data_IF_198945720681
#
_entry.id   IF_198945720681
#
_cell.length_a   1.000
_cell.length_b   1.000
_cell.length_c   1.000
_cell.angle_alpha   90.00
_cell.angle_beta   90.00
_cell.angle_gamma   90.00
#
_symmetry.space_group_name_H-M   'P 1'
#
loop_
_entity.id
_entity.type
_entity.pdbx_description
1 polymer ?
#
# COMPACT_ATOMS: atom_id res chain seq x y z
N UNK A 1 56.70 63.22 -12.66
CA UNK A 1 56.06 61.38 -12.54
C UNK A 1 55.48 60.99 -11.44
N UNK A 2 54.17 61.36 -11.34
CA UNK A 2 53.37 60.34 -10.06
C UNK A 2 52.27 59.47 -10.83
N UNK A 3 53.05 57.73 -10.79
CA UNK A 3 52.60 56.55 -11.00
C UNK A 3 51.06 56.39 -10.06
N UNK A 4 49.94 56.48 -11.54
CA UNK A 4 48.51 56.04 -11.12
C UNK A 4 48.51 54.14 -10.18
N UNK A 5 48.36 53.91 -9.55
CA UNK A 5 48.15 52.65 -9.66
C UNK A 5 46.62 52.34 -9.70
N UNK A 6 46.15 51.67 -10.89
CA UNK A 6 44.94 50.79 -11.32
C UNK A 6 44.42 49.52 -10.53
N UNK A 7 43.50 49.89 -9.31
CA UNK A 7 42.90 48.22 -8.62
C UNK A 7 42.19 47.86 -9.36
N UNK A 8 41.89 47.10 -9.74
CA UNK A 8 40.91 46.44 -10.81
C UNK A 8 40.19 45.76 -9.76
N UNK A 9 39.12 45.66 -10.03
CA UNK A 9 37.46 45.04 -8.58
C UNK A 9 37.13 43.80 -8.97
N UNK A 10 37.25 42.91 -8.71
CA UNK A 10 36.81 41.36 -9.49
C UNK A 10 35.64 40.99 -8.96
N UNK A 11 34.74 41.64 -9.70
CA UNK A 11 33.27 40.98 -9.32
C UNK A 11 33.16 39.46 -9.71
N UNK A 12 32.97 39.10 -8.81
CA UNK A 12 32.62 37.52 -8.09
C UNK A 12 30.70 37.35 -8.84
N UNK A 13 30.33 37.02 -9.86
CA UNK A 13 29.30 36.25 -10.01
C UNK A 13 29.15 35.10 -9.44
N UNK A 14 28.21 35.03 -8.03
CA UNK A 14 27.95 33.96 -7.95
C UNK A 14 26.65 33.62 -8.49
N UNK A 15 26.48 32.38 -9.41
CA UNK A 15 26.03 31.80 -10.01
C UNK A 15 25.05 30.88 -8.42
N UNK A 16 24.06 31.29 -7.64
CA UNK A 16 23.78 30.31 -7.58
C UNK A 16 22.58 29.54 -8.05
N UNK A 17 23.07 28.32 -8.48
CA UNK A 17 22.55 26.85 -9.30
C UNK A 17 21.39 26.83 -7.94
N UNK A 18 20.67 27.25 -8.22
CA UNK A 18 19.62 26.50 -7.39
C UNK A 18 18.75 25.16 -7.94
N UNK A 19 19.47 23.97 -7.25
CA UNK A 19 19.31 23.06 -7.33
C UNK A 19 18.08 22.87 -6.39
N UNK A 20 16.87 23.18 -7.39
CA UNK A 20 15.64 22.66 -7.31
C UNK A 20 15.83 20.91 -6.73
N UNK A 21 15.58 20.62 -5.52
CA UNK A 21 15.70 19.55 -4.98
C UNK A 21 14.00 19.62 -5.16
N UNK A 22 13.88 18.31 -6.25
CA UNK A 22 12.86 17.66 -6.07
C UNK A 22 12.27 17.01 -4.80
N UNK A 23 11.18 17.90 -4.44
CA UNK A 23 10.62 16.99 -3.33
C UNK A 23 10.27 15.85 -3.39
N UNK A 24 11.45 14.79 -2.83
CA UNK A 24 11.39 13.34 -2.54
C UNK A 24 9.97 12.62 -2.47
N UNK A 25 9.05 13.93 -1.63
CA UNK A 25 7.61 13.30 -0.78
C UNK A 25 6.29 13.63 -1.53
N UNK A 26 5.88 12.89 -1.82
CA UNK A 26 4.74 13.36 -2.28
C UNK A 26 3.71 14.13 -1.24
N UNK A 27 3.44 15.22 -0.94
CA UNK A 27 2.13 15.57 0.02
C UNK A 27 1.05 14.86 -0.03
N UNK A 28 0.02 13.90 -0.55
CA UNK A 28 -0.45 13.51 -0.44
C UNK A 28 -0.50 12.38 1.20
N UNK A 29 1.05 11.95 0.85
CA UNK A 29 1.02 10.73 1.92
C UNK A 29 2.12 11.55 3.10
N UNK A 30 1.98 12.54 3.01
CA UNK A 30 2.64 13.34 4.03
C UNK A 30 1.77 13.26 5.81
N UNK A 31 0.38 13.04 5.77
CA UNK A 31 -0.15 12.67 6.87
C UNK A 31 -1.30 11.46 6.93
N UNK A 32 -1.51 11.06 8.06
CA UNK A 32 -2.03 9.77 8.05
C UNK A 32 -4.30 10.48 8.41
N UNK A 33 -3.84 11.74 8.41
CA UNK A 33 -5.39 12.35 8.55
C UNK A 33 -6.60 11.77 7.52
N UNK A 34 -7.29 11.56 7.85
CA UNK A 34 -8.37 11.16 7.10
C UNK A 34 -8.41 12.23 6.25
N UNK A 35 -8.33 12.08 4.90
CA UNK A 35 -8.71 12.64 3.73
C UNK A 35 -10.55 13.14 3.03
N UNK A 36 -10.53 14.09 3.17
CA UNK A 36 -12.71 13.81 2.83
C UNK A 36 -12.53 14.08 1.14
N UNK A 37 -13.45 13.76 0.33
CA UNK A 37 -13.06 13.67 -1.00
C UNK A 37 -14.33 12.87 -1.70
N UNK A 38 -14.55 14.16 -2.81
CA UNK A 38 -16.29 13.68 -3.87
C UNK A 38 -15.71 13.22 -5.00
N UNK A 39 -16.32 12.77 -5.57
CA UNK A 39 -15.96 12.19 -6.81
C UNK A 39 -17.38 11.75 -7.63
N UNK A 40 -17.46 12.11 -8.72
CA UNK A 40 -18.52 11.78 -9.65
C UNK A 40 -18.39 10.95 -10.96
N UNK A 41 -18.55 10.25 -10.91
CA UNK A 41 -18.81 9.40 -12.95
C UNK A 41 -19.62 8.41 -12.93
N UNK A 42 -19.51 8.23 -14.11
CA UNK A 42 -20.79 7.28 -14.59
C UNK A 42 -19.88 5.55 -14.17
N UNK A 43 -20.11 4.25 -13.18
CA UNK A 43 -19.88 3.14 -12.98
C UNK A 43 -19.61 2.53 -13.80
N UNK A 44 -21.10 2.53 -14.81
CA UNK A 44 -20.69 1.33 -15.77
C UNK A 44 -19.76 1.68 -17.00
N UNK A 45 -19.80 3.09 -17.31
CA UNK A 45 -19.02 3.50 -18.08
C UNK A 45 -17.10 3.21 -17.72
N UNK A 46 -16.91 3.50 -16.11
CA UNK A 46 -15.89 3.11 -15.51
C UNK A 46 -15.57 1.41 -15.96
N UNK A 47 -16.19 0.67 -15.95
CA UNK A 47 -16.29 -0.80 -15.86
C UNK A 47 -16.26 -1.34 -16.90
N UNK A 48 -16.41 -0.74 -18.14
CA UNK A 48 -16.58 -1.06 -19.96
C UNK A 48 -15.29 -0.86 -20.08
N UNK A 49 -14.54 0.13 -19.27
CA UNK A 49 -13.25 0.66 -19.80
C UNK A 49 -12.38 -0.38 -19.39
N UNK A 50 -12.08 -1.65 -19.99
CA UNK A 50 -10.70 -3.05 -19.54
C UNK A 50 -9.34 -2.48 -20.48
N UNK A 51 -9.78 -1.45 -21.09
CA UNK A 51 -8.52 -1.23 -22.19
C UNK A 51 -7.32 -0.52 -21.16
N UNK A 52 -6.17 -0.99 -21.27
CA UNK A 52 -5.03 -0.28 -20.28
C UNK A 52 -5.09 1.17 -20.78
N UNK A 53 -5.57 1.67 -22.14
CA UNK A 53 -4.82 2.75 -22.59
C UNK A 53 -6.16 3.69 -22.90
N UNK A 54 -7.64 3.13 -22.20
CA UNK A 54 -8.79 3.98 -22.00
C UNK A 54 -9.24 4.21 -20.99
N UNK A 55 -9.00 6.09 -20.61
CA UNK A 55 -9.24 6.68 -19.37
C UNK A 55 -10.82 7.11 -19.60
N UNK A 56 -11.56 7.45 -18.45
CA UNK A 56 -12.75 8.33 -17.90
C UNK A 56 -11.97 9.61 -17.49
N UNK A 57 -11.97 11.16 -17.86
CA UNK A 57 -11.41 11.67 -17.40
C UNK A 57 -12.57 12.36 -16.39
N UNK A 58 -12.64 12.92 -15.20
CA UNK A 58 -13.24 13.66 -14.37
C UNK A 58 -12.60 14.11 -13.35
N UNK A 59 -13.18 15.40 -12.44
CA UNK A 59 -13.08 16.17 -11.36
C UNK A 59 -12.94 15.72 -10.21
N UNK A 60 -11.63 15.55 -9.75
CA UNK A 60 -11.77 15.10 -8.08
C UNK A 60 -11.91 16.62 -7.24
N UNK A 61 -12.83 16.45 -6.17
CA UNK A 61 -12.54 17.67 -5.35
C UNK A 61 -12.41 16.96 -3.97
N UNK A 62 -11.46 17.82 -3.64
CA UNK A 62 -10.76 17.69 -1.99
C UNK A 62 -10.49 18.35 -0.94
N UNK A 63 -10.49 18.33 0.16
CA UNK A 63 -10.79 19.24 1.31
C UNK A 63 -9.03 19.32 1.28
N UNK A 64 -8.88 20.84 1.33
CA UNK A 64 -7.34 20.84 1.66
C UNK A 64 -6.95 21.01 3.25
N UNK A 65 -5.79 20.85 3.67
CA UNK A 65 -5.36 21.09 5.28
C UNK A 65 -5.70 22.40 5.42
N UNK A 66 -6.25 23.25 5.05
CA UNK A 66 -6.88 24.53 5.38
C UNK A 66 -8.30 24.07 5.74
N UNK A 67 -8.96 23.15 5.27
CA UNK A 67 -10.17 22.85 5.32
C UNK A 67 -11.40 23.34 4.43
N UNK A 68 -10.86 24.29 3.10
CA UNK A 68 -11.21 24.73 2.18
C UNK A 68 -11.51 22.83 1.07
N UNK A 69 -12.29 23.28 0.30
CA UNK A 69 -12.43 22.82 -0.90
C UNK A 69 -11.52 23.02 -2.13
N UNK A 70 -11.08 22.22 -2.58
CA UNK A 70 -10.51 22.26 -3.98
C UNK A 70 -10.88 21.27 -4.60
N UNK A 71 -9.92 21.05 -6.28
CA UNK A 71 -10.27 20.38 -7.36
C UNK A 71 -9.16 20.06 -7.84
N UNK A 72 -9.23 18.78 -8.68
CA UNK A 72 -7.59 18.25 -9.71
C UNK A 72 -8.73 17.46 -10.89
N UNK A 73 -8.07 17.84 -12.22
CA UNK A 73 -8.64 17.58 -13.78
C UNK A 73 -7.92 15.75 -13.23
N UNK A 74 -8.36 14.54 -13.06
CA UNK A 74 -8.28 13.09 -13.33
C UNK A 74 -8.40 12.59 -14.11
N UNK A 75 -7.85 11.45 -14.86
CA UNK A 75 -8.02 10.48 -15.79
C UNK A 75 -8.12 9.27 -15.07
N UNK A 76 -9.47 8.45 -14.90
CA UNK A 76 -9.75 7.03 -14.06
C UNK A 76 -9.83 5.70 -15.31
N UNK A 77 -9.41 4.74 -14.46
CA UNK A 77 -9.63 3.66 -15.11
C UNK A 77 -10.03 2.41 -14.40
N UNK A 78 -10.61 1.84 -14.60
CA UNK A 78 -10.83 0.31 -14.01
C UNK A 78 -9.68 -0.38 -13.45
N UNK A 79 -9.14 -1.14 -12.37
CA UNK A 79 -8.37 -2.51 -12.38
C UNK A 79 -8.69 -3.07 -11.43
N UNK A 80 -7.67 -4.64 -11.84
CA UNK A 80 -8.05 -5.48 -11.02
C UNK A 80 -8.46 -6.73 -11.70
N UNK A 81 -8.90 -7.67 -11.47
CA UNK A 81 -9.82 -8.86 -12.15
C UNK A 81 -10.80 -9.58 -11.26
N UNK A 82 -10.67 -9.59 -10.30
CA UNK A 82 -11.57 -10.61 -9.37
C UNK A 82 -12.90 -9.34 -8.82
N UNK A 83 -12.47 -8.28 -8.22
CA UNK A 83 -13.24 -7.29 -7.69
C UNK A 83 -13.63 -6.56 -9.00
N UNK A 84 -13.26 -6.51 -10.31
CA UNK A 84 -13.60 -6.03 -11.20
C UNK A 84 -15.50 -6.04 -11.49
N UNK A 85 -15.38 -8.07 -11.86
CA UNK A 85 -16.24 -8.81 -12.00
C UNK A 85 -17.33 -9.19 -10.89
N UNK A 86 -17.11 -8.65 -9.75
CA UNK A 86 -17.63 -9.21 -8.53
C UNK A 86 -18.33 -8.65 -7.45
N UNK A 87 -17.58 -7.30 -7.47
CA UNK A 87 -18.35 -6.01 -6.85
C UNK A 87 -19.06 -5.30 -7.12
N UNK A 88 -19.62 -4.10 -6.73
CA UNK A 88 -20.59 -3.51 -7.04
C UNK A 88 -19.84 -1.68 -7.36
N UNK A 89 -18.41 -1.62 -6.52
CA UNK A 89 -17.48 -0.49 -7.24
C UNK A 89 -16.69 -1.23 -7.50
N UNK A 90 -15.99 -0.92 -8.81
CA UNK A 90 -14.73 -1.32 -9.32
C UNK A 90 -13.38 -0.92 -8.46
N UNK A 91 -12.30 -1.49 -8.37
CA UNK A 91 -11.02 -0.40 -8.02
C UNK A 91 -10.82 0.18 -9.12
N UNK A 92 -10.45 1.53 -8.51
CA UNK A 92 -9.66 2.21 -9.92
C UNK A 92 -8.08 2.72 -9.59
N UNK A 93 -7.30 2.78 -10.61
CA UNK A 93 -6.78 3.71 -10.99
C UNK A 93 -6.98 4.89 -11.19
N UNK A 94 -6.27 6.03 -10.44
CA UNK A 94 -6.42 7.70 -10.93
C UNK A 94 -5.56 8.02 -11.20
N UNK A 95 -5.03 8.77 -12.75
CA UNK A 95 -3.89 9.30 -13.12
C UNK A 95 -4.24 10.95 -13.29
N UNK A 96 -2.98 11.41 -13.00
CA UNK A 96 -2.52 12.72 -12.47
C UNK A 96 -1.75 13.41 -13.58
N UNK A 97 -1.90 14.06 -14.52
CA UNK A 97 -1.21 14.90 -14.67
C UNK A 97 -0.01 15.99 -14.29
N UNK A 98 1.10 15.88 -14.58
CA UNK A 98 2.51 16.60 -13.99
C UNK A 98 1.83 18.53 -14.15
N UNK A 99 1.16 18.44 -14.79
CA UNK A 99 0.50 19.91 -14.83
C UNK A 99 -0.89 19.92 -13.77
N UNK A 100 -1.17 19.92 -13.69
CA UNK A 100 -2.87 19.26 -12.55
C UNK A 100 -1.87 19.04 -11.27
N UNK A 101 -1.20 18.14 -11.26
CA UNK A 101 -0.63 18.11 -9.69
C UNK A 101 0.34 19.05 -9.00
N UNK A 102 1.09 19.59 -9.89
CA UNK A 102 1.75 20.43 -9.44
C UNK A 102 1.53 21.61 -8.29
N UNK A 103 1.91 21.67 -7.29
CA UNK A 103 1.34 23.26 -6.33
C UNK A 103 0.12 22.52 -5.47
N UNK A 104 -0.18 21.56 -5.53
CA UNK A 104 -1.92 20.80 -5.10
C UNK A 104 -0.85 19.80 -4.09
N UNK A 105 -1.60 19.12 -3.31
CA UNK A 105 -1.79 17.82 -2.53
C UNK A 105 -1.23 16.93 -3.32
N UNK A 106 -1.27 16.57 -4.58
CA UNK A 106 -1.02 15.27 -5.55
C UNK A 106 0.58 15.63 -6.26
N UNK A 107 0.95 16.63 -5.93
CA UNK A 107 2.31 16.61 -6.28
C UNK A 107 3.01 15.40 -6.91
N UNK A 108 3.39 15.20 -7.54
CA UNK A 108 4.55 14.35 -7.59
C UNK A 108 3.97 12.71 -7.59
N UNK A 109 2.17 12.81 -7.33
CA UNK A 109 1.31 11.40 -7.41
C UNK A 109 0.80 11.42 -8.80
N UNK A 110 1.95 10.83 -9.87
CA UNK A 110 1.14 10.61 -11.34
C UNK A 110 0.10 9.45 -11.64
N UNK A 111 -0.07 8.43 -10.66
CA UNK A 111 -0.73 7.36 -11.00
C UNK A 111 -0.91 6.54 -9.14
N UNK A 112 -2.15 7.29 -8.79
CA UNK A 112 -2.88 6.41 -7.32
C UNK A 112 -3.02 5.05 -7.88
N UNK A 113 -3.13 4.22 -7.07
CA UNK A 113 -4.35 3.48 -6.81
C UNK A 113 -5.60 3.73 -5.66
N UNK A 114 -6.72 3.90 -6.38
CA UNK A 114 -7.84 4.26 -4.98
C UNK A 114 -8.42 2.93 -4.69
N UNK A 115 -8.37 2.09 -3.28
CA UNK A 115 -8.72 1.11 -3.15
C UNK A 115 -10.02 1.32 -2.79
N UNK A 116 -11.52 0.85 -3.17
CA UNK A 116 -13.22 0.74 -2.84
C UNK A 116 -13.16 0.26 -2.27
N UNK A 117 -14.24 -0.57 -1.71
CA UNK A 117 -15.14 -1.19 -0.68
C UNK A 117 -15.61 -2.14 -2.01
N UNK A 118 -16.09 -3.31 -1.81
CA UNK A 118 -16.84 -4.39 -2.66
C UNK A 118 -18.11 -3.78 -2.74
N UNK A 119 -18.63 -3.33 -1.64
CA UNK A 119 -20.14 -2.73 -1.45
C UNK A 119 -20.75 -1.27 -1.05
N UNK A 120 -21.14 -0.57 -0.71
CA UNK A 120 -21.44 0.88 -0.34
C UNK A 120 -22.25 0.63 1.26
N UNK A 121 -22.26 -0.65 2.00
CA UNK A 121 -22.65 -0.90 2.78
C UNK A 121 -21.82 -0.73 4.13
N UNK A 122 -22.06 -1.11 4.92
CA UNK A 122 -20.97 -1.03 6.18
C UNK A 122 -20.15 -2.00 6.46
N UNK A 123 -20.46 -3.14 6.02
CA UNK A 123 -19.53 -4.33 6.42
C UNK A 123 -18.28 -4.03 4.86
N UNK A 124 -19.20 -3.63 3.77
CA UNK A 124 -17.79 -2.86 2.85
C UNK A 124 -17.00 -2.11 2.94
N UNK A 125 -17.06 -1.10 3.72
CA UNK A 125 -16.15 -0.21 4.67
C UNK A 125 -15.40 -0.51 5.35
N UNK A 126 -16.21 -1.99 6.75
CA UNK A 126 -14.82 -2.17 7.09
C UNK A 126 -13.92 -3.12 7.13
N UNK A 127 -14.51 -3.80 6.08
CA UNK A 127 -13.12 -4.84 4.89
C UNK A 127 -12.47 -3.87 4.52
N UNK A 128 -12.82 -2.68 3.79
CA UNK A 128 -11.69 -1.21 3.67
C UNK A 128 -11.15 -0.76 4.47
N UNK A 129 -11.69 -1.32 5.20
CA UNK A 129 -11.18 -0.25 6.87
C UNK A 129 -9.62 -1.54 7.53
N UNK A 130 -10.03 -2.48 7.17
CA UNK A 130 -9.11 -4.05 7.57
C UNK A 130 -7.83 -4.31 6.49
N UNK A 131 -8.20 -4.12 5.11
CA UNK A 131 -6.97 -4.13 4.20
C UNK A 131 -6.70 -2.66 4.65
N UNK A 132 -6.71 -1.50 4.94
CA UNK A 132 -5.81 -0.33 4.94
C UNK A 132 -4.92 -0.99 6.32
N UNK A 133 -5.67 -1.55 7.10
CA UNK A 133 -5.02 -1.42 8.53
C UNK A 133 -3.72 -2.37 7.93
N UNK A 134 -3.75 -3.52 7.15
CA UNK A 134 -2.77 -4.08 7.12
C UNK A 134 -1.32 -3.40 6.49
N UNK A 135 -1.50 -2.61 5.61
CA UNK A 135 -0.53 -1.15 4.98
C UNK A 135 -0.46 -0.65 6.69
N UNK A 136 -0.93 -0.64 7.34
CA UNK A 136 -0.28 0.32 8.40
C UNK A 136 0.40 -1.07 9.71
N UNK A 137 -0.29 -2.24 9.51
CA UNK A 137 1.07 -2.67 10.72
C UNK A 137 2.00 -3.33 10.07
N UNK A 138 2.34 -3.10 8.32
CA UNK A 138 3.53 -3.61 7.74
C UNK A 138 4.60 -2.37 8.03
N UNK A 139 4.17 -1.08 8.33
CA UNK A 139 5.18 0.43 8.28
C UNK A 139 5.82 0.21 9.40
N UNK A 140 5.89 -0.22 10.62
CA UNK A 140 6.82 -0.60 11.67
C UNK A 140 7.93 -1.55 11.74
N UNK A 141 7.21 -2.66 10.34
CA UNK A 141 8.37 -3.70 10.27
C UNK A 141 9.14 -3.91 9.27
N UNK A 142 9.25 -2.79 8.20
CA UNK A 142 10.10 -2.49 6.97
C UNK A 142 10.55 -1.54 6.66
N UNK A 143 11.23 -0.52 6.96
CA UNK A 143 11.79 0.45 5.84
C UNK A 143 11.25 0.40 4.40
N UNK A 144 10.79 -0.37 3.63
CA UNK A 144 10.27 -0.39 2.71
C UNK A 144 8.75 -0.95 2.47
N UNK A 145 7.78 0.25 2.32
CA UNK A 145 6.56 -0.11 2.20
C UNK A 145 5.62 1.18 1.68
N UNK A 146 4.61 0.58 0.83
CA UNK A 146 3.79 1.34 0.22
C UNK A 146 2.85 2.26 1.55
N UNK A 147 3.29 3.58 1.21
CA UNK A 147 2.61 4.83 1.88
C UNK A 147 1.14 4.56 1.66
N UNK A 148 0.02 4.85 2.38
CA UNK A 148 -1.53 4.63 2.12
C UNK A 148 -1.87 5.90 3.25
N UNK A 149 -3.01 6.44 2.64
CA UNK A 149 -3.80 7.56 3.47
C UNK A 149 -5.36 7.42 2.85
N UNK A 150 -6.17 7.09 3.87
CA UNK A 150 -7.46 6.79 4.58
C UNK A 150 -8.47 8.11 4.03
N UNK A 151 -9.66 7.98 3.44
CA UNK A 151 -10.33 8.38 2.84
C UNK A 151 -11.88 8.62 2.95
N UNK A 152 -12.41 9.67 3.57
CA UNK A 152 -13.50 9.89 3.59
C UNK A 152 -14.16 10.12 2.13
N UNK A 153 -14.96 9.01 1.38
CA UNK A 153 -15.41 9.25 -0.04
C UNK A 153 -16.41 9.40 -0.30
N UNK A 154 -17.13 10.65 -1.46
CA UNK A 154 -18.57 10.63 -1.48
C UNK A 154 -18.50 10.41 -2.90
N UNK A 155 -19.11 9.02 -3.37
CA UNK A 155 -18.98 8.78 -5.01
C UNK A 155 -20.42 9.17 -5.06
N UNK A 156 -20.88 9.74 -6.15
CA UNK A 156 -21.58 9.88 -7.21
C UNK A 156 -21.91 9.25 -8.21
N UNK A 157 -22.86 8.40 -8.85
CA UNK A 157 -22.73 7.81 -9.82
C UNK A 157 -23.99 8.43 -11.10
N UNK A 158 -22.80 8.54 -11.70
CA UNK A 158 -24.03 9.74 -12.80
C UNK A 158 -24.69 8.46 -14.03
N UNK A 159 -24.92 6.87 -13.80
CA UNK A 159 -25.37 6.41 -14.45
C UNK A 159 -26.91 6.57 -14.70
N UNK A 160 -28.16 6.14 -15.47
CA UNK A 160 -29.14 6.36 -15.84
C UNK A 160 -29.89 7.55 -15.43
N UNK A 161 -31.41 7.81 -14.89
CA UNK A 161 -32.57 8.70 -14.80
C UNK A 161 -32.22 9.41 -13.78
N UNK A 162 -31.85 8.59 -12.48
CA UNK A 162 -31.72 9.30 -11.13
C UNK A 162 -29.87 8.82 -10.74
N UNK A 163 -29.41 10.05 -10.51
CA UNK A 163 -28.09 10.46 -9.80
C UNK A 163 -28.33 9.68 -8.37
N UNK A 164 -27.37 8.62 -8.03
CA UNK A 164 -27.00 8.16 -6.88
C UNK A 164 -25.37 8.40 -6.43
N UNK A 165 -25.76 9.14 -4.42
CA UNK A 165 -24.52 8.83 -4.09
C UNK A 165 -24.40 8.07 -3.04
N UNK A 166 -23.25 7.65 -2.56
CA UNK A 166 -22.85 6.63 -1.45
C UNK A 166 -21.72 7.63 -1.09
N UNK A 167 -21.83 7.28 0.26
CA UNK A 167 -20.27 8.03 1.19
C UNK A 167 -20.21 6.58 1.63
N UNK A 168 -18.35 6.43 1.60
CA UNK A 168 -18.05 5.15 1.46
C UNK A 168 -16.64 5.28 2.59
N UNK A 169 -15.53 4.08 2.85
CA UNK A 169 -13.94 4.58 3.33
C UNK A 169 -13.58 4.01 2.35
N UNK A 170 -12.49 4.49 1.70
CA UNK A 170 -11.60 3.84 0.86
C UNK A 170 -10.10 4.77 1.17
N UNK A 171 -9.21 3.97 0.15
CA UNK A 171 -7.70 4.96 0.90
C UNK A 171 -7.15 4.78 -0.48
N UNK A 172 -6.36 5.27 -0.51
CA UNK A 172 -4.69 5.70 -1.47
C UNK A 172 -3.87 4.53 -0.77
N UNK A 173 -3.15 4.00 -2.16
CA UNK A 173 -1.91 3.18 -2.39
C UNK A 173 -0.73 4.18 -3.23
N UNK A 174 0.61 4.36 -2.71
CA UNK A 174 1.48 5.46 -3.14
C UNK A 174 1.60 4.18 -4.71
N UNK A 175 1.98 5.36 -5.28
CA UNK A 175 2.34 4.97 -6.81
C UNK A 175 3.84 3.99 -6.66
N UNK A 176 3.73 2.68 -7.30
CA UNK A 176 5.15 2.09 -7.43
C UNK A 176 6.73 3.09 -7.91
N UNK A 177 6.24 3.69 -8.62
CA UNK A 177 7.65 4.58 -9.00
C UNK A 177 8.05 5.38 -7.98
N UNK A 178 6.87 5.79 -6.86
CA UNK A 178 7.41 7.14 -5.75
C UNK A 178 7.87 6.04 -4.88
N UNK A 179 7.66 5.01 -4.69
CA UNK A 179 8.34 4.04 -3.54
C UNK A 179 9.67 4.02 -4.29
N UNK A 180 9.65 3.67 -5.21
CA UNK A 180 11.04 3.32 -5.75
C UNK A 180 11.76 4.40 -5.55
N UNK A 181 11.19 5.28 -6.32
CA UNK A 181 12.12 7.00 -5.72
C UNK A 181 12.92 7.03 -4.38
N UNK A 182 12.13 7.01 -3.29
CA UNK A 182 12.04 7.41 -2.32
C UNK A 182 13.38 6.37 -1.25
N UNK A 183 14.09 5.69 -2.46
CA UNK A 183 15.25 4.35 -1.82
C UNK A 183 16.01 4.16 -3.23
N UNK A 184 16.09 5.44 -4.33
CA UNK A 184 16.95 5.21 -4.89
C UNK A 184 16.54 3.71 -6.34
N UNK A 185 15.45 3.34 -5.94
CA UNK A 185 15.61 1.82 -6.89
C UNK A 185 14.42 1.69 -8.05
N UNK A 186 14.36 0.70 -8.43
CA UNK A 186 13.44 0.39 -9.53
C UNK A 186 12.24 -0.86 -9.19
N UNK A 187 11.12 -0.18 -9.85
CA UNK A 187 10.13 -1.82 -9.64
C UNK A 187 10.73 -2.04 -10.85
N UNK A 188 10.42 -3.64 -10.30
CA UNK A 188 10.95 -5.13 -11.73
C UNK A 188 9.58 -5.32 -11.96
N UNK A 189 9.38 -5.69 -13.18
CA UNK A 189 8.04 -5.92 -14.11
C UNK A 189 8.53 -7.04 -14.54
N UNK A 190 7.65 -8.05 -14.78
CA UNK A 190 7.25 -9.49 -15.42
C UNK A 190 8.40 -10.34 -15.22
N UNK A 191 8.99 -10.26 -14.63
CA UNK A 191 10.54 -11.27 -14.17
C UNK A 191 9.89 -12.56 -13.05
N UNK A 192 10.58 -13.91 -13.42
CA UNK A 192 10.16 -14.79 -12.36
C UNK A 192 11.43 -14.55 -11.23
N UNK A 193 11.21 -14.21 -10.11
CA UNK A 193 12.25 -14.15 -9.02
C UNK A 193 12.57 -15.22 -8.09
N UNK A 194 14.09 -15.62 -8.36
CA UNK A 194 13.94 -17.02 -7.60
C UNK A 194 14.05 -16.49 -5.91
N UNK A 195 13.36 -16.99 -4.63
CA UNK A 195 13.13 -16.55 -4.03
C UNK A 195 13.98 -16.51 -3.05
N UNK A 196 15.20 -17.08 -2.76
CA UNK A 196 16.65 -16.93 -2.65
C UNK A 196 17.40 -16.17 -3.13
N UNK A 197 16.90 -15.08 -4.34
CA UNK A 197 17.32 -13.64 -4.53
C UNK A 197 16.86 -12.77 -3.97
N UNK A 198 15.99 -12.89 -3.10
CA UNK A 198 15.33 -11.44 -2.72
C UNK A 198 16.43 -11.25 -0.93
N UNK A 199 16.44 -10.13 -0.95
CA UNK A 199 17.83 -9.69 0.16
C UNK A 199 16.88 -10.63 1.92
N UNK A 200 17.74 -11.12 2.59
CA UNK A 200 17.51 -12.16 3.15
C UNK A 200 16.85 -11.65 4.20
N UNK A 201 16.90 -10.53 5.29
CA UNK A 201 16.33 -10.15 5.90
C UNK A 201 15.02 -9.56 5.96
N UNK A 202 14.61 -8.67 4.56
CA UNK A 202 13.73 -8.30 3.81
C UNK A 202 12.52 -9.46 3.73
N UNK A 203 13.41 -10.39 2.99
CA UNK A 203 12.42 -11.14 2.42
C UNK A 203 11.89 -12.24 4.19
N UNK A 204 12.58 -12.24 4.94
CA UNK A 204 12.09 -13.10 6.41
C UNK A 204 11.10 -11.63 7.39
N UNK A 205 11.13 -11.30 6.60
CA UNK A 205 10.04 -9.65 7.21
C UNK A 205 8.84 -10.04 6.46
N UNK A 206 9.03 -9.53 5.31
CA UNK A 206 7.98 -10.09 4.51
C UNK A 206 7.19 -11.33 4.92
N UNK A 207 8.04 -12.44 4.61
CA UNK A 207 6.97 -13.73 5.22
C UNK A 207 6.69 -13.86 6.42
N UNK A 208 6.84 -13.11 7.55
CA UNK A 208 6.28 -13.53 8.90
C UNK A 208 5.00 -12.24 8.40
N UNK A 209 5.24 -11.00 8.44
CA UNK A 209 4.04 -10.67 8.13
C UNK A 209 2.57 -10.82 7.31
N UNK A 210 3.00 -11.51 6.21
CA UNK A 210 2.42 -12.67 5.28
C UNK A 210 1.70 -13.50 6.45
N UNK A 211 2.16 -14.75 7.04
CA UNK A 211 1.83 -15.15 8.55
C UNK A 211 1.00 -14.41 9.33
N UNK A 212 1.59 -13.16 9.81
CA UNK A 212 0.61 -12.29 11.26
C UNK A 212 -0.82 -11.74 10.50
N UNK A 213 -0.51 -11.69 8.88
CA UNK A 213 -2.09 -11.80 8.67
C UNK A 213 -2.85 -12.43 7.67
N UNK A 214 -2.12 -14.27 7.98
CA UNK A 214 -2.73 -15.36 7.46
C UNK A 214 -2.91 -14.97 5.99
N UNK A 215 -2.03 -13.92 5.52
CA UNK A 215 -2.35 -14.20 3.43
C UNK A 215 -1.45 -14.97 3.47
N UNK A 216 -2.11 -15.91 2.59
CA UNK A 216 -1.59 -17.78 1.74
C UNK A 216 -1.48 -16.73 -0.25
N UNK A 217 -2.18 -15.95 -0.32
CA UNK A 217 -2.77 -15.24 -1.65
C UNK A 217 -1.18 -14.63 -2.69
N UNK A 218 -0.10 -14.65 -2.30
CA UNK A 218 1.08 -14.20 -2.84
C UNK A 218 2.02 -15.05 -3.15
N UNK A 219 3.13 -14.72 -3.91
CA UNK A 219 4.06 -15.31 -4.55
C UNK A 219 5.28 -14.36 -5.43
N UNK A 220 6.49 -14.80 -4.78
CA UNK A 220 7.75 -14.10 -4.91
C UNK A 220 8.19 -14.94 -6.42
N UNK A 221 7.62 -15.88 -6.62
CA UNK A 221 7.94 -16.68 -7.80
C UNK A 221 7.62 -16.00 -8.75
N UNK A 222 6.42 -15.49 -8.74
CA UNK A 222 5.83 -14.93 -10.74
C UNK A 222 5.06 -13.51 -10.03
N UNK A 223 5.80 -12.92 -8.90
CA UNK A 223 5.58 -11.47 -8.38
C UNK A 223 3.75 -11.51 -8.21
N UNK A 224 2.95 -12.11 -7.62
CA UNK A 224 1.24 -11.99 -7.26
C UNK A 224 1.06 -11.82 -6.15
N UNK A 225 0.93 -10.55 -5.94
CA UNK A 225 0.34 -9.88 -4.58
C UNK A 225 1.64 -9.22 -4.30
N UNK A 226 2.69 -9.44 -4.66
CA UNK A 226 3.96 -8.56 -4.20
C UNK A 226 4.67 -8.34 -5.46
N UNK A 227 5.11 -6.45 -4.93
CA UNK A 227 6.12 -6.04 -6.27
C UNK A 227 7.63 -6.51 -5.66
N UNK A 228 8.54 -6.38 -6.86
CA UNK A 228 10.24 -6.41 -6.59
C UNK A 228 10.48 -4.98 -6.56
N UNK A 229 11.12 -4.40 -5.72
CA UNK A 229 12.20 -3.44 -5.77
C UNK A 229 13.75 -3.67 -6.23
N UNK A 230 14.04 -3.38 -6.91
CA UNK A 230 15.54 -3.63 -7.22
C UNK A 230 16.43 -1.91 -6.68
N UNK A 231 17.59 -2.10 -5.63
CA UNK A 231 17.95 -1.32 -5.32
C UNK A 231 19.84 -1.71 -5.89
N UNK A 232 20.13 0.00 -6.08
CA UNK A 232 21.79 -0.64 -6.47
C UNK A 232 22.34 -0.95 -5.55
N UNK A 233 23.55 -2.09 -5.70
CA UNK A 233 24.21 -2.33 -7.49
C UNK A 233 23.13 -3.59 -7.87
N UNK A 234 22.42 -4.58 -7.01
CA UNK A 234 21.47 -5.57 -7.16
C UNK A 234 20.58 -6.22 -6.11
N UNK A 235 20.33 -5.51 -4.88
CA UNK A 235 19.61 -5.97 -4.21
C UNK A 235 18.31 -5.69 -4.41
N UNK A 236 17.19 -6.87 -4.23
CA UNK A 236 16.12 -7.18 -4.02
C UNK A 236 15.04 -7.53 -3.05
N UNK A 237 14.28 -6.40 -3.04
CA UNK A 237 13.33 -5.94 -1.89
C UNK A 237 11.83 -6.45 -2.31
N UNK A 238 11.12 -7.16 -1.42
CA UNK A 238 9.55 -7.16 -1.34
C UNK A 238 8.79 -6.48 -1.14
N UNK A 239 8.05 -5.68 -1.98
CA UNK A 239 6.84 -4.81 -1.53
C UNK A 239 5.88 -5.58 -1.57
N UNK A 240 5.20 -6.19 0.08
CA UNK A 240 3.76 -6.73 -0.45
C UNK A 240 2.61 -5.88 -0.64
N UNK A 241 1.61 -6.15 -1.71
CA UNK A 241 0.52 -5.31 -1.60
C UNK A 241 -0.97 -6.33 -1.65
N UNK A 242 -2.14 -5.83 -1.82
CA UNK A 242 -2.88 -6.05 -2.16
C UNK A 242 -3.58 -7.51 -1.41
N UNK A 243 -4.18 -6.97 -0.13
CA UNK A 243 -4.23 -7.48 1.18
C UNK A 243 -5.54 -8.23 1.48
N UNK A 244 -6.90 -7.50 0.60
CA UNK A 244 -8.10 -8.18 0.63
C UNK A 244 -8.25 -10.19 1.25
N UNK A 245 -7.96 -10.96 0.39
CA UNK A 245 -7.82 -12.01 0.51
C UNK A 245 -6.91 -12.65 2.09
N UNK A 246 -6.38 -11.59 2.72
CA UNK A 246 -5.71 -12.07 3.93
C UNK A 246 -7.12 -12.92 5.36
N UNK A 247 -6.45 -13.64 5.98
CA UNK A 247 -7.40 -13.59 6.76
C UNK A 247 -7.69 -12.91 7.96
N UNK A 248 -6.63 -11.74 7.79
CA UNK A 248 -7.34 -10.72 8.82
C UNK A 248 -8.72 -9.96 8.28
N UNK A 249 -8.36 -9.52 6.97
CA UNK A 249 -9.55 -9.02 6.65
C UNK A 249 -10.78 -9.81 6.83
N UNK A 250 -10.56 -11.29 6.09
CA UNK A 250 -11.70 -12.14 6.64
C UNK A 250 -12.85 -11.74 5.35
N UNK A 251 -12.52 -10.93 4.42
CA UNK A 251 -13.58 -11.12 3.40
C UNK A 251 -14.47 -12.49 2.87
N UNK A 252 -15.78 -12.26 2.70
CA UNK A 252 -16.50 -13.05 2.36
C UNK A 252 -16.58 -13.51 1.31
N UNK A 253 -15.76 -12.96 0.52
CA UNK A 253 -15.12 -13.59 -0.91
C UNK A 253 -13.86 -13.94 -0.93
N UNK A 254 -13.09 -14.10 0.33
CA UNK A 254 -12.01 -14.63 0.04
C UNK A 254 -11.42 -16.04 0.09
N UNK A 255 -10.44 -16.95 -0.64
CA UNK A 255 -10.94 -18.21 -1.13
C UNK A 255 -9.23 -18.77 -0.42
N UNK A 256 -9.65 -19.70 0.12
CA UNK A 256 -7.81 -20.51 -0.17
C UNK A 256 -7.67 -21.39 -1.42
N UNK A 257 -6.75 -21.42 -1.63
CA UNK A 257 -6.10 -21.66 -2.59
C UNK A 257 -6.24 -23.48 -2.35
N UNK A 258 -6.82 -24.58 -3.21
CA UNK A 258 -6.59 -25.66 -3.82
C UNK A 258 -5.54 -26.31 -3.14
N UNK A 259 -4.39 -25.67 -3.66
CA UNK A 259 -3.08 -26.78 -3.05
C UNK A 259 -2.25 -26.65 -2.10
N UNK A 260 -3.17 -25.63 -1.06
CA UNK A 260 -2.73 -25.50 0.09
C UNK A 260 -3.51 -26.58 1.54
N UNK A 261 -2.49 -26.81 2.60
CA UNK A 261 -3.38 -27.60 3.35
C UNK A 261 -3.57 -26.72 4.49
N UNK A 262 -4.72 -26.14 3.91
CA UNK A 262 -5.75 -25.15 5.21
C UNK A 262 -6.79 -25.32 4.45
N UNK A 263 -8.24 -24.68 5.46
CA UNK A 263 -9.31 -24.85 5.13
C UNK A 263 -9.64 -23.73 4.96
N UNK A 264 -10.07 -22.79 6.15
CA UNK A 264 -9.84 -21.92 6.04
C UNK A 264 -8.98 -20.17 5.67
N UNK A 265 -9.80 -19.28 5.37
CA UNK A 265 -8.22 -18.22 5.09
C UNK A 265 -7.66 -17.78 6.48
N UNK A 266 -8.32 -17.41 7.48
CA UNK A 266 -7.68 -17.22 8.46
C UNK A 266 -6.79 -18.30 9.97
N UNK A 267 -6.89 -19.73 8.88
CA UNK A 267 -6.00 -20.50 9.51
C UNK A 267 -4.15 -20.01 8.67
N UNK A 268 -3.22 -19.49 9.92
CA UNK A 268 -2.25 -18.88 9.59
C UNK A 268 -1.43 -20.56 8.90
N UNK A 269 -1.02 -20.23 7.68
CA UNK A 269 -0.22 -21.19 7.03
C UNK A 269 1.36 -20.20 6.80
N UNK A 270 2.19 -20.58 7.46
CA UNK A 270 3.74 -20.22 6.82
C UNK A 270 4.33 -20.73 5.54
N UNK A 271 4.03 -19.53 4.54
CA UNK A 271 4.73 -19.63 2.99
C UNK A 271 5.86 -19.64 3.26
N UNK A 272 7.06 -18.81 3.77
CA UNK A 272 8.04 -18.04 3.83
C UNK A 272 9.16 -19.12 3.40
N UNK A 273 10.24 -19.19 2.54
CA UNK A 273 11.30 -19.70 2.29
C UNK A 273 12.31 -20.40 3.69
N UNK A 274 13.02 -21.43 3.43
CA UNK A 274 13.98 -21.59 4.70
C UNK A 274 15.17 -20.71 4.50
N UNK A 275 15.73 -20.06 5.63
CA UNK A 275 16.70 -19.20 5.73
C UNK A 275 17.65 -19.74 7.06
N UNK A 276 18.81 -19.55 7.24
CA UNK A 276 19.25 -19.49 8.21
C UNK A 276 18.44 -19.07 9.25
N UNK A 277 18.28 -20.45 10.50
CA UNK A 277 17.69 -19.90 12.02
C UNK A 277 18.23 -18.63 12.55
N UNK A 278 19.16 -18.52 12.47
CA UNK A 278 19.38 -16.85 13.42
C UNK A 278 19.16 -15.66 12.51
N UNK A 279 18.77 -16.10 11.51
CA UNK A 279 17.98 -14.73 11.08
C UNK A 279 16.64 -14.78 11.04
N UNK A 280 15.92 -16.14 11.16
CA UNK A 280 14.50 -16.32 11.59
C UNK A 280 14.78 -15.58 13.00
N UNK A 281 15.42 -16.05 14.17
CA UNK A 281 15.36 -15.71 15.28
C UNK A 281 15.35 -14.16 15.38
N UNK A 282 16.22 -13.75 14.90
CA UNK A 282 16.55 -12.33 14.21
C UNK A 282 15.19 -11.53 14.17
N UNK A 283 14.74 -11.46 12.99
CA UNK A 283 13.49 -11.40 12.44
C UNK A 283 12.78 -11.42 14.00
N UNK A 284 12.45 -12.71 14.21
CA UNK A 284 11.33 -12.81 15.52
C UNK A 284 11.71 -11.86 17.00
N UNK A 285 12.60 -11.53 17.12
CA UNK A 285 12.98 -10.89 17.98
C UNK A 285 12.49 -9.20 17.90
N UNK A 286 12.74 -9.16 16.52
CA UNK A 286 12.18 -7.77 15.70
C UNK A 286 10.65 -7.67 15.67
N UNK A 287 10.22 -8.13 15.84
CA UNK A 287 8.42 -8.34 15.57
C UNK A 287 8.21 -8.34 17.08
N UNK A 288 9.00 -9.28 18.33
CA UNK A 288 8.47 -8.76 19.68
C UNK A 288 9.31 -7.73 20.20
N UNK A 289 9.94 -6.81 19.82
CA UNK A 289 10.38 -5.36 19.73
C UNK A 289 9.00 -4.33 19.56
N UNK A 290 9.11 -4.54 18.05
CA UNK A 290 8.11 -3.67 17.39
C UNK A 290 6.32 -3.64 17.96
N UNK A 291 6.20 -4.98 18.78
CA UNK A 291 4.88 -5.12 19.01
C UNK A 291 4.17 -3.90 19.47
N UNK A 292 4.74 -2.87 20.33
CA UNK A 292 3.75 -1.99 20.63
C UNK A 292 3.47 -1.17 19.63
N UNK A 293 4.72 -0.82 18.49
CA UNK A 293 3.98 -0.01 16.96
C UNK A 293 3.28 -0.59 16.47
N UNK A 294 2.95 -2.20 16.23
CA UNK A 294 1.78 -3.11 15.79
C UNK A 294 0.78 -2.83 16.08
N UNK A 295 0.36 -2.30 17.64
CA UNK A 295 -0.48 -2.17 18.31
C UNK A 295 -0.87 -0.57 18.19
N UNK A 296 -0.03 0.14 18.34
CA UNK A 296 -0.58 1.39 17.80
C UNK A 296 -0.65 1.91 16.41
N UNK A 297 -0.61 0.99 15.55
CA UNK A 297 -1.91 1.06 14.38
C UNK A 297 -2.93 0.57 14.16
N UNK A 298 -3.60 -0.09 14.88
CA UNK A 298 -5.06 0.24 15.29
C UNK A 298 -5.31 1.33 15.17
N UNK A 299 -4.73 2.84 16.21
CA UNK A 299 -5.70 3.62 16.16
C UNK A 299 -5.64 4.61 15.13
N UNK A 300 -5.29 4.25 13.81
CA UNK A 300 -5.74 4.41 12.65
C UNK A 300 -7.39 4.51 12.08
N UNK A 301 -7.83 3.07 12.54
CA UNK A 301 -8.92 2.69 11.92
C UNK A 301 -9.88 2.61 12.91
N UNK A 302 -9.49 2.68 14.05
CA UNK A 302 -10.44 2.75 15.78
C UNK A 302 -11.84 2.85 15.72
N UNK A 303 -12.18 4.27 15.42
CA UNK A 303 -13.48 5.01 15.28
C UNK A 303 -14.00 5.07 14.32
N UNK A 304 -13.74 4.66 13.26
CA UNK A 304 -14.72 4.38 12.04
C UNK A 304 -14.68 3.02 11.65
N UNK A 305 -14.09 1.95 12.23
CA UNK A 305 -14.60 0.30 12.47
C UNK A 305 -15.61 -0.04 13.23
N UNK A 306 -16.20 -1.11 13.02
CA UNK A 306 -17.07 -1.55 13.82
C UNK A 306 -15.92 -2.40 14.81
N UNK A 307 -16.52 -2.23 16.35
CA UNK A 307 -16.03 -2.36 17.47
C UNK A 307 -15.86 -4.06 17.76
N UNK A 308 -16.93 -5.16 17.22
CA UNK A 308 -16.78 -6.23 17.33
C UNK A 308 -15.82 -6.83 15.87
N UNK A 309 -15.79 -5.72 15.15
CA UNK A 309 -14.89 -6.03 13.78
C UNK A 309 -13.52 -5.78 14.72
N UNK A 310 -12.68 -4.41 15.24
CA UNK A 310 -11.72 -4.51 15.41
C UNK A 310 -11.25 -5.38 16.60
N UNK A 311 -12.33 -5.93 17.70
CA UNK A 311 -11.64 -6.71 18.83
C UNK A 311 -11.42 -8.01 17.96
N UNK A 312 -11.94 -8.93 17.08
CA UNK A 312 -12.11 -9.78 16.22
C UNK A 312 -10.58 -9.63 15.76
N UNK A 313 -9.60 -8.59 15.27
CA UNK A 313 -9.02 -8.75 14.61
C UNK A 313 -7.87 -8.35 15.44
N UNK A 314 -8.15 -7.73 16.73
CA UNK A 314 -6.69 -7.59 17.75
C UNK A 314 -6.93 -9.10 18.41
N UNK A 315 -7.73 -9.60 18.54
CA UNK A 315 -7.29 -10.95 18.87
C UNK A 315 -6.61 -11.77 18.03
N UNK A 316 -7.05 -11.54 16.48
CA UNK A 316 -6.29 -12.59 15.60
C UNK A 316 -4.30 -11.93 15.59
N UNK A 317 -4.75 -11.16 16.01
CA UNK A 317 -3.32 -10.35 15.97
C UNK A 317 -2.53 -11.10 17.63
N UNK A 318 -2.92 -11.04 18.47
CA UNK A 318 -2.70 -11.28 20.01
C UNK A 318 -2.35 -12.92 19.58
N UNK A 319 -2.74 -14.12 19.33
CA UNK A 319 -2.82 -15.56 18.37
C UNK A 319 -1.14 -15.02 17.99
N UNK A 320 -1.06 -14.41 16.57
CA UNK A 320 0.60 -14.45 16.03
C UNK A 320 1.02 -14.18 17.14
N UNK A 321 1.44 -12.88 17.87
CA UNK A 321 2.38 -13.56 19.04
C UNK A 321 2.38 -14.08 20.10
N UNK A 322 1.27 -14.65 20.51
CA UNK A 322 1.36 -15.75 21.25
C UNK A 322 1.90 -16.80 20.68
N UNK A 323 2.67 -17.59 18.73
CA UNK A 323 3.21 -17.98 18.33
C UNK A 323 4.28 -17.67 18.92
N UNK A 324 5.22 -16.48 18.17
CA UNK A 324 6.22 -15.70 18.29
C UNK A 324 7.02 -15.66 19.65
N UNK A 325 5.93 -15.67 20.72
CA UNK A 325 6.51 -15.30 22.32
C UNK A 325 6.88 -16.90 23.22
N UNK A 326 6.16 -18.02 21.87
CA UNK A 326 6.87 -19.55 22.32
C UNK A 326 7.64 -20.22 21.86
N UNK A 327 8.63 -20.45 22.13
CA UNK A 327 9.82 -21.27 21.35
C UNK A 327 9.63 -22.61 20.78
N UNK A 328 8.54 -23.61 21.42
CA UNK A 328 8.05 -24.51 20.86
C UNK A 328 7.32 -24.05 19.49
N UNK A 329 6.43 -22.90 19.65
CA UNK A 329 5.29 -23.06 18.76
C UNK A 329 5.92 -22.09 17.47
N UNK A 330 6.84 -21.89 18.01
CA UNK A 330 7.65 -20.73 16.36
C UNK A 330 8.60 -22.12 15.81
N UNK A 331 8.97 -22.93 16.55
CA UNK A 331 9.96 -23.81 15.94
C UNK A 331 9.12 -24.77 15.27
N UNK A 332 7.96 -25.31 15.83
CA UNK A 332 7.23 -26.37 14.58
C UNK A 332 5.85 -25.81 13.95
N UNK A 333 5.65 -23.75 13.98
CA UNK A 333 5.00 -23.77 13.12
C UNK A 333 5.46 -22.89 11.99
N UNK A 334 6.86 -22.26 12.35
CA UNK A 334 7.66 -21.37 11.32
C UNK A 334 8.73 -22.10 10.63
N UNK A 335 9.51 -22.26 11.75
CA UNK A 335 11.10 -23.04 11.64
C UNK A 335 10.69 -24.27 10.95
N UNK A 336 10.53 -25.04 11.23
CA UNK A 336 10.24 -26.19 10.60
C UNK A 336 9.08 -26.68 9.60
N UNK A 337 8.34 -25.60 9.22
CA UNK A 337 7.38 -25.17 7.93
C UNK A 337 7.87 -24.65 7.15
N UNK A 338 9.16 -24.23 7.42
CA UNK A 338 9.51 -23.02 5.68
C UNK A 338 9.81 -23.80 4.66
N UNK A 339 9.74 -23.18 3.34
CA UNK A 339 9.97 -24.35 2.12
C UNK A 339 11.23 -24.13 1.53
N UNK A 340 11.28 -25.59 1.16
CA UNK A 340 12.83 -25.79 0.83
C UNK A 340 12.81 -25.26 -0.65
N UNK A 341 11.78 -25.65 -1.48
CA UNK A 341 11.59 -25.64 -3.09
C UNK A 341 10.45 -24.75 -3.14
N UNK A 342 10.88 -24.00 -4.65
CA UNK A 342 9.85 -23.03 -5.21
C UNK A 342 8.68 -23.45 -5.97
#
# INVERSE_FOLDING_TARGET
MKTKVLVIFLLVIFCHVGVAQERIFAPLFGSDSLLEMSLSYSFKELRKNTNDSLYLPTILHYKTNRGNWDSIGIEMRSRGNFRMKNCFFSPARIKISKKESKGTLFEGSKSLKLVLPCHANKTGNDLALKEYLCYKLYEPISNYYFKTRLIDLNLTDLDGRQVKSYTVKAFFIEDNDQVARRFGGRIMKGKNINPYSLQDTAAVRHDFFQFMIANTDWSSLVQHNLQVMQLPPRIYIPLPYDFDMAGLVNAPYAQVSEKLEIDNVRERLYRGFCRNEGLLQYVRAEYLEREPQIWEAFKHIEKDIHKNELQAMRKFIEEFFSILKNDRKFKDIILYKCRTHT
#
